data_IF_273219427232
#
_entry.id   IF_273219427232
#
_cell.length_a   1.000
_cell.length_b   1.000
_cell.length_c   1.000
_cell.angle_alpha   90.00
_cell.angle_beta   90.00
_cell.angle_gamma   90.00
#
_symmetry.space_group_name_H-M   'P 1'
#
loop_
_entity.id
_entity.type
_entity.pdbx_description
1 polymer ?
#
# COMPACT_ATOMS: atom_id res chain seq x y z
N UNK A 1 -65.06 -60.21 55.11
CA UNK A 1 -64.84 -58.84 54.92
C UNK A 1 -63.06 -58.42 54.78
N UNK A 2 -62.76 -58.72 53.76
CA UNK A 2 -61.41 -58.16 53.00
C UNK A 2 -61.29 -57.34 51.82
N UNK A 3 -60.84 -56.22 52.42
CA UNK A 3 -60.23 -54.87 51.87
C UNK A 3 -59.10 -55.10 51.01
N UNK A 4 -59.51 -55.12 49.51
CA UNK A 4 -57.88 -55.06 48.51
C UNK A 4 -56.83 -53.54 48.45
N UNK A 5 -56.42 -53.52 49.13
CA UNK A 5 -55.20 -52.49 49.05
C UNK A 5 -54.51 -52.44 47.39
N UNK A 6 -55.11 -51.60 46.50
CA UNK A 6 -54.50 -51.28 45.13
C UNK A 6 -52.95 -50.34 45.60
N UNK A 7 -52.07 -51.01 44.85
CA UNK A 7 -51.23 -49.28 44.57
C UNK A 7 -50.55 -48.30 43.57
N UNK A 8 -50.87 -47.53 44.28
CA UNK A 8 -51.04 -46.05 43.42
C UNK A 8 -49.72 -45.94 43.03
N UNK A 9 -49.28 -45.92 41.87
CA UNK A 9 -48.26 -45.93 40.20
C UNK A 9 -47.85 -44.43 40.77
N UNK A 10 -46.59 -43.92 41.22
CA UNK A 10 -46.43 -42.52 41.53
C UNK A 10 -45.08 -42.65 40.21
N UNK A 11 -45.41 -42.05 39.42
CA UNK A 11 -45.02 -41.25 37.75
C UNK A 11 -43.82 -40.19 38.53
N UNK A 12 -42.78 -40.79 38.17
CA UNK A 12 -41.51 -39.91 38.44
C UNK A 12 -41.53 -38.94 36.91
N UNK A 13 -41.93 -37.52 36.97
CA UNK A 13 -41.44 -36.83 35.93
C UNK A 13 -40.39 -36.38 35.44
N UNK A 14 -39.38 -37.31 35.41
CA UNK A 14 -37.99 -36.50 34.86
C UNK A 14 -37.89 -35.64 34.40
N UNK A 15 -37.60 -34.65 35.17
CA UNK A 15 -37.08 -32.75 34.25
C UNK A 15 -35.36 -32.93 33.78
N UNK A 16 -35.82 -32.89 32.67
CA UNK A 16 -34.35 -32.75 31.57
C UNK A 16 -34.36 -31.68 31.38
N UNK A 17 -33.30 -31.30 31.72
CA UNK A 17 -32.90 -30.03 31.96
C UNK A 17 -32.13 -29.79 31.08
N UNK A 18 -32.54 -28.67 29.84
CA UNK A 18 -31.66 -28.60 28.57
C UNK A 18 -30.36 -27.67 28.47
N UNK A 19 -28.94 -28.92 28.66
CA UNK A 19 -27.67 -27.97 28.59
C UNK A 19 -27.47 -26.96 27.64
N UNK A 20 -27.96 -25.87 27.63
CA UNK A 20 -27.51 -24.90 26.91
C UNK A 20 -26.34 -24.77 26.73
N UNK A 21 -25.74 -25.42 26.03
CA UNK A 21 -24.04 -25.15 25.43
C UNK A 21 -23.81 -23.84 25.26
N UNK A 22 -23.46 -22.70 26.05
CA UNK A 22 -23.02 -21.91 25.89
C UNK A 22 -21.41 -21.60 25.09
N UNK A 23 -21.82 -21.26 23.75
CA UNK A 23 -20.43 -21.69 23.25
C UNK A 23 -19.63 -20.44 23.22
N UNK A 24 -17.80 -19.97 23.63
CA UNK A 24 -17.39 -19.18 24.12
C UNK A 24 -17.42 -18.16 23.09
N UNK A 25 -17.95 -16.88 23.75
CA UNK A 25 -17.79 -15.73 22.53
C UNK A 25 -16.35 -15.75 22.62
N UNK A 26 -15.36 -15.84 21.53
CA UNK A 26 -14.79 -15.65 21.31
C UNK A 26 -14.41 -14.29 20.96
N UNK A 27 -14.09 -13.39 21.82
CA UNK A 27 -13.64 -11.82 21.92
C UNK A 27 -12.54 -11.65 20.66
N UNK A 28 -13.34 -11.12 20.02
CA UNK A 28 -12.18 -10.83 18.61
C UNK A 28 -10.98 -9.88 19.40
N UNK A 29 -9.82 -9.62 18.80
CA UNK A 29 -8.80 -8.74 19.38
C UNK A 29 -9.20 -7.95 18.23
N UNK A 30 -8.97 -6.55 19.09
CA UNK A 30 -9.03 -5.36 18.12
C UNK A 30 -7.94 -4.52 18.33
N UNK A 31 -7.68 -4.03 16.59
CA UNK A 31 -6.04 -3.53 16.86
C UNK A 31 -6.20 -2.20 16.25
N UNK A 32 -5.81 -1.20 16.53
CA UNK A 32 -6.21 0.37 16.70
C UNK A 32 -5.35 0.13 15.24
N UNK A 33 -5.92 0.95 14.03
CA UNK A 33 -5.28 1.01 12.38
C UNK A 33 -5.04 2.41 12.08
N UNK A 34 -3.47 2.69 11.93
CA UNK A 34 -3.97 4.11 11.27
C UNK A 34 -4.21 4.46 9.90
N UNK A 35 -4.32 5.52 9.42
CA UNK A 35 -4.84 5.99 7.95
C UNK A 35 -4.85 7.28 8.03
N UNK A 36 -4.16 7.66 6.58
CA UNK A 36 -4.74 9.21 6.57
C UNK A 36 -5.12 9.15 4.64
N UNK A 37 -5.50 10.08 4.60
CA UNK A 37 -6.52 10.35 3.06
C UNK A 37 -5.34 10.57 1.89
N UNK A 38 -5.21 9.60 1.45
CA UNK A 38 -4.26 9.13 0.46
C UNK A 38 -5.09 7.87 -0.67
N UNK A 39 -6.04 8.71 -1.80
CA UNK A 39 -6.42 7.77 -2.66
C UNK A 39 -5.81 7.56 -3.71
N UNK A 40 -5.38 6.62 -4.26
CA UNK A 40 -6.73 5.39 -4.47
C UNK A 40 -6.79 4.38 -3.53
N UNK A 41 -6.04 4.25 -2.12
CA UNK A 41 -5.02 3.28 -1.27
C UNK A 41 -6.18 3.89 -0.15
N UNK A 42 -6.45 4.63 0.84
CA UNK A 42 -7.08 5.00 1.80
C UNK A 42 -8.04 6.86 1.81
N UNK A 43 -9.37 6.99 1.60
CA UNK A 43 -10.20 7.90 1.46
C UNK A 43 -11.72 7.80 1.91
N UNK A 44 -12.15 8.90 2.11
CA UNK A 44 -13.49 8.81 2.37
C UNK A 44 -13.76 8.94 1.26
N UNK A 45 -14.90 8.16 1.14
CA UNK A 45 -15.83 7.55 -0.27
C UNK A 45 -16.91 9.52 0.12
N UNK A 46 -17.80 9.44 -0.89
CA UNK A 46 -19.08 10.36 -1.23
C UNK A 46 -20.14 9.69 0.19
N UNK A 47 -20.52 8.37 0.07
CA UNK A 47 -21.04 8.30 1.46
C UNK A 47 -20.79 8.64 2.85
N UNK A 48 -19.60 9.22 3.09
CA UNK A 48 -18.85 8.90 4.12
C UNK A 48 -18.23 7.65 4.78
N UNK A 49 -18.21 6.64 3.80
CA UNK A 49 -17.61 5.22 4.75
C UNK A 49 -15.83 5.99 4.06
N UNK A 50 -15.18 4.85 5.31
CA UNK A 50 -13.96 4.99 4.92
C UNK A 50 -13.20 3.63 3.79
N UNK A 51 -13.21 4.17 2.92
CA UNK A 51 -12.72 2.77 1.73
C UNK A 51 -11.26 3.39 0.90
N UNK A 52 -11.13 2.77 0.25
CA UNK A 52 -9.89 2.01 -0.54
C UNK A 52 -9.09 1.01 -0.46
N UNK A 53 -8.12 0.79 -1.14
CA UNK A 53 -7.22 -0.61 -1.78
C UNK A 53 -6.87 -0.90 -0.42
N UNK A 54 -5.98 -0.06 0.33
CA UNK A 54 -5.12 -0.28 1.68
C UNK A 54 -6.38 -0.81 2.95
N UNK A 55 -7.30 0.35 2.91
CA UNK A 55 -8.39 -0.17 3.39
C UNK A 55 -9.28 -1.65 3.38
N UNK A 56 -9.92 -1.65 2.13
CA UNK A 56 -10.19 -3.15 1.92
C UNK A 56 -9.59 -3.95 1.78
N UNK A 57 -8.00 -4.30 1.64
CA UNK A 57 -7.51 -5.13 1.74
C UNK A 57 -6.94 -5.54 3.45
N UNK A 58 -6.37 -4.36 4.10
CA UNK A 58 -6.58 -4.29 5.76
C UNK A 58 -7.34 -5.33 6.12
N UNK A 59 -8.91 -5.00 6.42
CA UNK A 59 -10.12 -5.54 6.82
C UNK A 59 -10.14 -7.01 6.27
N UNK A 60 -9.51 -7.19 5.07
CA UNK A 60 -9.91 -8.85 4.36
C UNK A 60 -9.03 -9.47 5.21
N UNK A 61 -7.67 -9.22 5.62
CA UNK A 61 -6.39 -9.68 6.03
C UNK A 61 -6.79 -10.02 7.29
N UNK A 62 -6.60 -8.92 8.10
CA UNK A 62 -7.51 -8.68 9.63
C UNK A 62 -8.32 -9.63 10.20
N UNK A 63 -9.65 -9.45 9.12
CA UNK A 63 -10.88 -10.08 9.34
C UNK A 63 -10.73 -11.72 9.32
N UNK A 64 -9.74 -11.80 8.37
CA UNK A 64 -8.99 -13.41 8.58
C UNK A 64 -8.42 -13.84 9.37
N UNK A 65 -7.32 -13.30 9.57
CA UNK A 65 -6.80 -14.07 10.81
C UNK A 65 -7.49 -13.92 12.22
N UNK A 66 -9.11 -12.91 12.17
CA UNK A 66 -9.47 -12.80 13.84
C UNK A 66 -9.49 -11.45 14.22
N UNK A 67 -8.82 -10.96 13.59
CA UNK A 67 -8.60 -9.14 13.84
C UNK A 67 -9.44 -8.28 13.66
N UNK A 68 -10.09 -7.80 15.13
CA UNK A 68 -10.98 -6.66 14.15
C UNK A 68 -10.09 -5.18 14.24
N UNK A 69 -10.09 -4.73 13.19
CA UNK A 69 -9.45 -3.44 12.38
C UNK A 69 -10.45 -2.35 13.01
N UNK A 70 -9.92 -1.24 13.93
CA UNK A 70 -9.94 0.24 14.67
C UNK A 70 -9.60 1.36 13.70
N UNK A 71 -9.80 1.70 12.96
CA UNK A 71 -9.36 2.68 12.17
C UNK A 71 -9.48 3.89 12.63
N UNK A 72 -8.29 4.43 12.88
CA UNK A 72 -7.84 5.92 13.32
C UNK A 72 -7.25 7.20 12.34
N UNK A 73 -7.97 8.03 11.78
CA UNK A 73 -7.30 8.93 11.33
C UNK A 73 -6.13 10.01 11.69
N UNK A 74 -5.26 9.24 11.32
CA UNK A 74 -3.66 9.75 11.52
C UNK A 74 -2.34 10.43 10.29
N UNK A 75 -2.00 11.88 10.16
CA UNK A 75 -0.98 11.87 9.85
C UNK A 75 -0.31 10.91 9.53
N UNK A 76 0.92 10.61 8.72
CA UNK A 76 1.91 9.26 8.22
C UNK A 76 2.64 9.60 9.94
N UNK A 77 3.37 10.85 9.70
CA UNK A 77 4.24 11.29 11.05
C UNK A 77 3.88 10.86 12.23
N UNK A 78 2.19 11.43 12.61
CA UNK A 78 1.68 11.18 13.92
C UNK A 78 1.83 9.27 14.27
N UNK A 79 1.65 8.48 13.14
CA UNK A 79 1.58 7.04 13.12
C UNK A 79 2.59 6.54 13.35
N UNK A 80 4.01 6.84 12.63
CA UNK A 80 5.35 6.30 13.17
C UNK A 80 5.34 6.68 14.26
N UNK A 81 5.30 8.05 15.09
CA UNK A 81 5.03 8.33 16.43
C UNK A 81 4.81 7.46 17.48
N UNK A 82 3.36 7.29 17.55
CA UNK A 82 2.80 6.47 18.26
C UNK A 82 3.20 5.14 18.10
N UNK A 83 3.21 4.34 16.85
CA UNK A 83 3.77 2.97 16.88
C UNK A 83 5.38 2.76 17.61
N UNK A 84 6.29 4.01 17.46
CA UNK A 84 7.06 3.69 18.10
C UNK A 84 7.01 3.64 19.75
N UNK A 85 6.39 3.92 20.45
CA UNK A 85 5.91 4.44 21.79
C UNK A 85 4.19 2.99 22.47
N UNK A 86 4.35 2.20 21.32
CA UNK A 86 3.67 1.44 21.34
C UNK A 86 2.40 2.00 21.84
N UNK A 87 1.66 2.67 21.20
CA UNK A 87 0.44 4.08 21.51
C UNK A 87 -0.47 3.82 20.17
N UNK A 88 -0.01 2.99 19.04
CA UNK A 88 -1.04 2.47 17.80
C UNK A 88 -0.30 1.10 17.51
N UNK A 89 -1.11 0.13 16.87
CA UNK A 89 -1.21 -0.90 17.09
C UNK A 89 -0.81 -1.18 15.13
N UNK A 90 -1.25 -0.52 14.15
CA UNK A 90 -0.87 -0.68 13.34
C UNK A 90 -1.37 0.03 11.81
N UNK A 91 -0.09 0.25 11.36
CA UNK A 91 -0.05 1.65 9.67
C UNK A 91 0.18 0.15 8.65
N UNK A 92 -0.98 0.80 7.72
CA UNK A 92 -1.19 0.49 6.75
C UNK A 92 -0.15 1.02 5.10
N UNK A 93 0.06 0.71 4.36
CA UNK A 93 0.48 1.10 3.25
C UNK A 93 2.35 1.24 3.46
N UNK A 94 2.81 0.31 4.26
CA UNK A 94 3.92 0.92 5.07
C UNK A 94 5.44 0.00 4.12
N UNK A 95 6.36 0.89 3.86
CA UNK A 95 7.77 0.22 3.59
C UNK A 95 8.50 -0.23 4.63
N UNK A 96 9.02 -1.33 4.44
CA UNK A 96 9.86 -2.42 5.37
C UNK A 96 11.10 -1.38 5.33
N UNK A 97 12.11 -0.92 6.10
CA UNK A 97 13.63 -0.02 6.46
C UNK A 97 13.64 -0.56 7.65
N UNK A 98 14.96 -0.76 7.52
CA UNK A 98 15.99 -0.67 9.08
C UNK A 98 15.71 0.01 10.08
N UNK A 99 15.05 1.28 10.10
CA UNK A 99 15.01 1.84 10.91
C UNK A 99 13.87 1.75 11.69
N UNK A 100 12.21 1.28 10.69
CA UNK A 100 11.64 1.00 11.25
C UNK A 100 11.30 -0.61 11.84
N UNK A 101 11.96 -1.74 11.46
CA UNK A 101 12.55 -2.98 11.96
C UNK A 101 12.48 -2.91 13.88
N UNK A 102 13.29 -1.79 14.11
CA UNK A 102 13.75 -1.02 15.31
C UNK A 102 12.47 -1.09 16.24
N UNK A 103 11.47 -0.98 15.86
CA UNK A 103 10.03 -0.21 16.65
C UNK A 103 8.72 -1.24 16.54
N UNK A 104 9.39 -2.05 15.27
CA UNK A 104 8.03 -2.80 14.36
C UNK A 104 8.27 -4.22 13.72
N UNK A 105 7.01 -5.10 13.68
CA UNK A 105 7.29 -6.07 12.43
C UNK A 105 6.44 -6.29 11.66
N UNK A 106 6.73 -6.92 10.48
CA UNK A 106 6.18 -6.61 9.27
C UNK A 106 5.53 -7.60 8.99
N UNK A 107 4.59 -7.67 8.81
CA UNK A 107 3.84 -8.95 7.50
C UNK A 107 4.49 -9.35 5.98
N UNK A 108 3.88 -10.84 5.90
CA UNK A 108 4.06 -10.79 4.26
C UNK A 108 3.46 -9.33 3.23
N UNK A 109 4.38 -9.07 1.92
CA UNK A 109 3.76 -8.04 1.45
C UNK A 109 2.07 -8.43 0.89
N UNK A 110 1.51 -7.60 1.16
CA UNK A 110 -0.05 -7.42 0.37
C UNK A 110 -0.31 -6.92 -1.19
N UNK A 111 0.67 -6.01 -1.31
CA UNK A 111 0.77 -5.57 -2.15
C UNK A 111 2.07 -4.92 -3.17
N UNK A 112 2.16 -4.05 -4.26
CA UNK A 112 3.34 -3.56 -4.49
C UNK A 112 3.39 -2.28 -4.94
N UNK A 113 3.93 -1.00 -4.80
CA UNK A 113 4.08 -0.01 -5.46
C UNK A 113 4.66 0.94 -6.05
N UNK A 114 4.47 1.12 -7.62
CA UNK A 114 5.22 0.79 -8.53
C UNK A 114 5.43 2.45 -8.37
N UNK A 115 6.71 2.60 -8.78
CA UNK A 115 7.11 4.49 -8.79
C UNK A 115 7.93 4.85 -10.31
N UNK A 116 7.51 5.38 -10.60
CA UNK A 116 7.60 5.78 -12.38
C UNK A 116 7.81 7.31 -12.48
N UNK A 117 8.56 7.45 -13.26
CA UNK A 117 8.89 8.91 -14.35
C UNK A 117 7.95 9.52 -15.09
N UNK A 118 6.98 10.21 -15.18
CA UNK A 118 5.94 10.70 -15.46
C UNK A 118 6.00 12.31 -16.58
N UNK A 119 5.94 11.97 -17.52
CA UNK A 119 6.05 13.28 -18.65
C UNK A 119 4.86 13.56 -19.09
N UNK A 120 4.83 15.03 -19.74
CA UNK A 120 3.96 15.01 -20.79
C UNK A 120 3.89 14.66 -22.31
N UNK A 121 2.63 13.91 -22.68
CA UNK A 121 2.41 13.61 -23.98
C UNK A 121 3.21 15.09 -24.74
N UNK A 122 3.93 14.21 -25.76
CA UNK A 122 4.71 15.43 -26.56
C UNK A 122 3.04 16.01 -27.52
N UNK A 123 3.32 17.25 -27.96
CA UNK A 123 2.35 17.67 -28.71
C UNK A 123 3.29 18.10 -30.21
N UNK A 124 2.30 18.32 -31.47
CA UNK A 124 2.86 18.58 -32.35
C UNK A 124 3.77 19.96 -32.70
N UNK A 125 5.08 20.05 -32.69
CA UNK A 125 5.67 21.16 -32.73
C UNK A 125 6.35 21.37 -31.73
N UNK A 126 6.49 20.55 -30.52
CA UNK A 126 7.17 20.81 -29.73
C UNK A 126 8.50 20.52 -29.80
N UNK A 127 9.83 21.13 -29.16
CA UNK A 127 11.29 20.69 -28.71
C UNK A 127 11.39 19.42 -28.38
N UNK A 128 12.45 18.63 -28.85
CA UNK A 128 12.17 17.40 -29.15
C UNK A 128 12.61 16.59 -28.08
N UNK A 129 12.66 17.56 -26.22
CA UNK A 129 12.76 16.23 -25.27
C UNK A 129 13.09 15.90 -24.91
N UNK A 130 11.79 15.41 -24.87
CA UNK A 130 11.46 13.43 -24.36
C UNK A 130 11.73 12.81 -25.39
N UNK A 131 11.01 13.36 -26.84
CA UNK A 131 11.25 12.09 -28.06
C UNK A 131 12.65 11.84 -28.20
N UNK A 132 14.17 12.40 -27.61
CA UNK A 132 15.06 11.79 -27.91
C UNK A 132 15.90 11.30 -26.85
N UNK A 133 15.02 11.18 -25.81
CA UNK A 133 15.25 10.50 -24.88
C UNK A 133 14.42 8.90 -25.08
N UNK A 134 15.15 7.85 -25.79
CA UNK A 134 14.55 6.48 -26.13
C UNK A 134 15.14 5.34 -25.22
N UNK A 135 15.66 5.34 -24.61
CA UNK A 135 16.53 4.39 -23.27
C UNK A 135 16.96 4.87 -22.39
N UNK A 136 17.06 4.26 -21.29
CA UNK A 136 17.50 4.54 -19.66
C UNK A 136 19.24 6.03 -19.57
N UNK A 137 19.60 5.06 -20.36
CA UNK A 137 21.21 5.85 -20.41
C UNK A 137 21.45 7.18 -20.97
N UNK A 138 20.30 7.18 -21.99
CA UNK A 138 20.27 8.65 -22.54
C UNK A 138 19.03 9.94 -21.45
N UNK A 139 18.23 8.83 -20.88
CA UNK A 139 17.72 9.41 -19.44
C UNK A 139 18.57 10.26 -18.39
N UNK A 140 19.68 9.35 -17.91
CA UNK A 140 20.28 9.07 -16.90
C UNK A 140 21.56 10.50 -17.27
N UNK A 141 21.66 10.71 -18.20
CA UNK A 141 22.69 11.88 -19.00
C UNK A 141 22.03 13.07 -19.25
N UNK A 142 20.63 13.22 -19.41
CA UNK A 142 20.21 14.64 -19.43
C UNK A 142 20.28 15.07 -18.86
N UNK A 143 20.37 16.45 -19.33
CA UNK A 143 21.45 17.32 -18.67
C UNK A 143 19.70 18.60 -18.98
N UNK A 144 19.40 19.40 -17.73
CA UNK A 144 18.57 20.55 -17.83
C UNK A 144 16.83 20.09 -17.61
N UNK A 145 16.84 18.67 -17.35
CA UNK A 145 15.75 18.06 -17.16
C UNK A 145 15.30 18.74 -16.26
N UNK A 146 13.90 19.72 -15.50
CA UNK A 146 13.11 19.91 -14.36
C UNK A 146 12.28 18.73 -14.00
N UNK A 147 12.81 18.09 -12.73
CA UNK A 147 12.81 16.99 -12.56
C UNK A 147 12.03 17.05 -11.30
N UNK A 148 10.87 16.35 -10.53
CA UNK A 148 10.56 16.50 -9.51
C UNK A 148 10.16 15.25 -9.04
N UNK A 149 10.14 15.63 -7.29
CA UNK A 149 9.65 14.29 -6.58
C UNK A 149 8.90 15.01 -5.57
N UNK A 150 8.52 13.96 -4.30
CA UNK A 150 7.59 13.81 -2.91
C UNK A 150 8.98 13.93 -2.12
N UNK A 151 9.17 14.99 -1.18
CA UNK A 151 9.97 15.44 -0.26
C UNK A 151 10.15 14.03 0.52
N UNK A 152 10.91 13.26 1.08
CA UNK A 152 11.20 12.44 1.97
C UNK A 152 11.23 11.05 1.11
N UNK A 153 11.06 11.50 0.01
CA UNK A 153 11.08 10.13 -1.15
C UNK A 153 12.52 9.60 -0.94
N UNK A 154 12.58 8.62 -0.86
CA UNK A 154 13.79 7.99 -0.47
C UNK A 154 14.90 7.70 -2.27
N UNK A 155 16.44 8.32 -1.98
CA UNK A 155 16.65 8.03 -3.56
C UNK A 155 16.36 6.58 -3.99
N UNK A 156 16.31 6.41 -5.40
CA UNK A 156 15.66 5.46 -6.11
C UNK A 156 17.08 4.75 -6.25
N UNK A 157 17.14 3.51 -6.04
CA UNK A 157 18.48 2.32 -6.13
C UNK A 157 19.22 2.77 -7.53
N UNK A 158 18.95 3.31 -8.30
CA UNK A 158 19.14 4.12 -9.85
C UNK A 158 20.16 5.93 -9.59
N UNK A 159 19.45 6.36 -8.16
CA UNK A 159 19.78 7.78 -8.35
C UNK A 159 21.34 7.65 -7.96
N UNK A 160 21.91 6.66 -7.81
CA UNK A 160 23.43 7.50 -7.70
C UNK A 160 24.16 7.12 -9.41
N UNK A 161 23.44 6.21 -10.03
CA UNK A 161 23.84 5.33 -11.21
C UNK A 161 23.32 6.83 -12.33
N UNK A 162 22.14 7.63 -11.89
CA UNK A 162 21.42 8.40 -12.35
C UNK A 162 21.40 9.38 -12.75
N UNK A 163 22.51 10.47 -12.46
CA UNK A 163 22.20 11.87 -12.02
C UNK A 163 21.23 12.50 -12.31
N UNK A 164 20.27 12.46 -13.48
CA UNK A 164 19.25 13.03 -13.92
C UNK A 164 18.32 12.78 -12.68
N UNK A 165 17.79 11.69 -12.51
CA UNK A 165 17.21 11.43 -10.64
C UNK A 165 17.36 11.88 -9.90
N UNK A 166 18.78 11.99 -9.45
CA UNK A 166 18.94 12.35 -8.53
C UNK A 166 19.40 13.82 -8.41
N UNK A 167 19.05 14.24 -8.97
CA UNK A 167 18.99 16.10 -9.40
C UNK A 167 17.68 16.57 -8.83
N UNK A 168 16.77 15.51 -9.41
CA UNK A 168 15.16 16.27 -9.27
C UNK A 168 14.88 16.81 -7.67
N UNK A 169 13.87 18.08 -8.36
CA UNK A 169 13.73 18.95 -6.82
C UNK A 169 12.77 18.24 -6.20
N UNK A 170 12.75 18.72 -5.10
CA UNK A 170 11.77 18.10 -3.82
C UNK A 170 10.76 19.42 -3.46
N UNK A 171 9.94 18.53 -3.65
CA UNK A 171 8.32 19.34 -3.80
C UNK A 171 7.52 18.60 -2.27
N UNK A 172 6.49 19.43 -1.50
CA UNK A 172 5.96 18.68 0.02
C UNK A 172 4.51 18.36 -0.87
N UNK A 173 4.00 17.81 -2.04
CA UNK A 173 2.90 17.35 -2.03
C UNK A 173 2.99 17.23 -3.65
N UNK A 174 2.04 15.66 -4.02
CA UNK A 174 2.25 14.80 -4.86
C UNK A 174 1.44 15.91 -6.18
N UNK A 175 -0.38 16.77 -5.42
CA UNK A 175 -0.37 17.55 -6.39
C UNK A 175 0.21 18.55 -6.70
N UNK A 176 0.86 19.05 -5.65
CA UNK A 176 1.90 20.25 -6.52
C UNK A 176 2.58 19.66 -7.45
N UNK A 177 3.20 18.52 -7.95
CA UNK A 177 3.92 18.24 -9.01
C UNK A 177 3.43 17.82 -10.00
N UNK A 178 1.95 17.48 -9.58
CA UNK A 178 1.35 17.29 -10.89
C UNK A 178 0.74 18.59 -11.36
N UNK A 179 0.29 19.38 -10.48
CA UNK A 179 -0.11 20.75 -11.27
C UNK A 179 0.96 21.55 -11.98
N UNK A 180 2.26 20.94 -11.63
CA UNK A 180 3.28 21.49 -12.07
C UNK A 180 3.86 21.07 -13.61
N UNK A 181 3.54 19.71 -13.04
CA UNK A 181 3.68 18.97 -14.80
C UNK A 181 2.75 19.62 -15.90
N UNK A 182 1.80 19.26 -15.86
CA UNK A 182 0.47 19.78 -16.01
C UNK A 182 0.72 21.52 -16.84
N UNK A 183 0.73 21.63 -15.86
CA UNK A 183 2.09 24.09 -16.86
C UNK A 183 3.12 23.93 -17.26
N UNK A 184 3.29 22.62 -17.16
CA UNK A 184 5.26 22.51 -18.08
C UNK A 184 5.70 23.50 -17.65
N UNK A 185 5.51 23.24 -16.23
CA UNK A 185 6.87 23.78 -15.24
C UNK A 185 8.20 23.06 -14.61
N UNK A 186 7.29 21.68 -14.97
CA UNK A 186 8.14 20.35 -14.83
C UNK A 186 8.66 19.40 -16.23
N UNK A 187 9.61 18.99 -16.30
CA UNK A 187 9.35 18.19 -17.47
C UNK A 187 9.17 16.54 -17.27
N UNK A 188 9.94 16.02 -16.08
CA UNK A 188 9.13 15.26 -15.54
C UNK A 188 8.72 14.94 -13.91
N UNK A 189 7.83 14.33 -13.26
CA UNK A 189 7.89 13.87 -12.15
C UNK A 189 7.93 12.49 -11.44
N UNK A 190 8.54 11.97 -10.38
CA UNK A 190 8.89 10.60 -10.22
C UNK A 190 7.65 10.46 -9.13
N UNK A 191 6.86 9.45 -9.62
CA UNK A 191 5.64 9.70 -8.37
C UNK A 191 4.85 7.79 -8.43
N UNK A 192 4.29 7.63 -7.61
CA UNK A 192 3.36 6.25 -7.20
C UNK A 192 2.56 6.42 -7.95
N UNK A 193 2.64 5.06 -9.00
CA UNK A 193 1.39 5.40 -10.41
C UNK A 193 0.01 5.09 -10.16
N UNK A 194 -0.69 4.66 -9.03
CA UNK A 194 -2.08 4.27 -9.02
C UNK A 194 -2.31 5.96 -8.64
N UNK A 195 -1.73 6.54 -7.65
CA UNK A 195 -1.76 7.81 -7.45
C UNK A 195 -1.97 8.50 -8.49
N UNK A 196 -1.04 8.93 -9.11
CA UNK A 196 -0.97 9.62 -10.13
C UNK A 196 -1.96 9.56 -11.34
N UNK A 197 -2.52 7.83 -11.70
CA UNK A 197 -3.94 7.96 -12.65
C UNK A 197 -5.11 7.86 -11.84
N UNK A 198 -5.08 8.18 -10.64
CA UNK A 198 -5.90 8.49 -10.00
C UNK A 198 -6.39 9.99 -9.81
N UNK A 199 -5.11 10.42 -9.30
CA UNK A 199 -5.68 12.29 -9.54
C UNK A 199 -5.20 12.87 -11.43
N UNK A 200 -5.23 12.12 -12.28
CA UNK A 200 -5.09 12.11 -13.71
C UNK A 200 -6.66 11.98 -13.56
N UNK A 201 -6.73 10.98 -13.78
CA UNK A 201 -8.20 10.94 -14.02
C UNK A 201 -9.79 11.90 -13.29
N UNK A 202 -9.26 12.00 -12.18
CA UNK A 202 -9.63 13.41 -11.48
C UNK A 202 -10.08 14.97 -11.98
N UNK A 203 -8.99 15.25 -12.39
CA UNK A 203 -8.17 15.93 -13.23
C UNK A 203 -8.64 15.97 -14.47
N UNK A 204 -9.43 15.16 -15.58
CA UNK A 204 -9.42 14.79 -16.69
C UNK A 204 -8.23 14.86 -17.75
N UNK A 205 -7.09 14.58 -17.18
CA UNK A 205 -5.93 14.81 -17.72
C UNK A 205 -4.96 13.65 -18.02
N UNK A 206 -5.63 12.54 -17.89
CA UNK A 206 -5.27 10.87 -18.19
C UNK A 206 -4.45 10.69 -19.19
N UNK A 207 -4.84 11.55 -20.63
CA UNK A 207 -4.35 11.47 -21.76
C UNK A 207 -3.13 12.48 -22.07
N UNK A 208 -3.43 13.61 -21.55
CA UNK A 208 -2.18 14.18 -21.09
C UNK A 208 -0.36 13.84 -20.93
N UNK A 209 -0.72 12.80 -19.92
CA UNK A 209 0.07 12.53 -19.67
C UNK A 209 0.53 11.23 -20.11
N UNK A 210 2.27 10.46 -19.86
CA UNK A 210 2.23 9.14 -20.50
C UNK A 210 3.67 9.26 -19.55
N UNK A 211 3.61 7.89 -19.10
CA UNK A 211 4.35 7.02 -18.05
C UNK A 211 6.20 6.77 -19.11
N UNK A 212 7.18 7.40 -18.94
CA UNK A 212 8.38 7.36 -19.46
C UNK A 212 9.09 5.73 -18.87
N UNK A 213 9.50 5.75 -17.87
CA UNK A 213 10.02 4.66 -17.33
C UNK A 213 9.82 4.17 -15.73
N UNK A 214 9.37 2.71 -15.44
CA UNK A 214 8.59 2.25 -14.34
C UNK A 214 10.60 2.04 -13.90
N UNK A 215 10.73 3.48 -12.41
CA UNK A 215 11.83 3.36 -11.74
C UNK A 215 11.93 2.50 -10.73
N UNK A 216 10.75 1.90 -10.35
CA UNK A 216 10.98 0.30 -8.95
C UNK A 216 9.94 0.32 -8.76
N UNK A 217 9.97 -1.09 -8.58
CA UNK A 217 8.25 -1.40 -7.67
C UNK A 217 8.69 -2.50 -6.28
N UNK A 218 8.21 -1.53 -5.03
CA UNK A 218 8.35 -1.87 -3.98
C UNK A 218 7.69 -2.61 -3.18
N UNK A 219 7.82 -3.48 -2.07
CA UNK A 219 6.61 -4.60 -1.33
C UNK A 219 6.03 -3.66 -0.35
N UNK A 220 4.62 -3.93 -0.42
CA UNK A 220 3.78 -2.82 0.58
C UNK A 220 3.52 -4.11 1.80
N UNK A 221 3.72 -3.58 2.75
CA UNK A 221 3.29 -4.24 4.39
C UNK A 221 2.40 -3.55 4.95
N UNK A 222 1.72 -4.28 5.97
CA UNK A 222 1.13 -4.17 7.47
C UNK A 222 2.42 -3.73 8.15
N UNK A 223 2.80 -2.66 8.85
CA UNK A 223 3.18 -2.61 9.90
C UNK A 223 2.48 -2.69 11.47
N UNK A 224 3.16 -3.18 12.14
CA UNK A 224 2.88 -3.35 13.34
C UNK A 224 3.66 -2.85 14.49
N UNK A 225 3.20 -2.63 15.22
CA UNK A 225 4.07 -2.17 16.93
C UNK A 225 4.77 -3.55 17.30
N UNK A 226 5.41 -3.53 17.85
CA UNK A 226 6.20 -4.96 18.60
C UNK A 226 5.27 -5.65 19.21
N UNK A 227 4.72 -5.10 20.25
CA UNK A 227 3.88 -5.61 21.38
C UNK A 227 2.72 -5.72 20.94
N UNK A 228 1.91 -5.20 19.40
CA UNK A 228 0.52 -5.46 19.16
C UNK A 228 0.25 -6.89 18.68
N UNK A 229 1.22 -7.49 17.89
CA UNK A 229 1.57 -9.26 17.43
C UNK A 229 2.64 -9.70 17.62
N UNK A 230 2.17 -11.37 18.52
CA UNK A 230 3.21 -12.09 18.53
C UNK A 230 3.05 -12.72 17.28
N UNK A 231 3.93 -13.94 17.48
CA UNK A 231 4.70 -14.71 16.14
C UNK A 231 3.81 -15.62 15.81
N UNK A 232 2.83 -15.98 16.48
CA UNK A 232 1.27 -17.14 16.03
C UNK A 232 0.41 -15.89 15.20
N UNK A 233 0.42 -14.48 15.93
CA UNK A 233 -0.83 -13.69 15.15
C UNK A 233 0.08 -13.35 13.77
N UNK A 234 0.96 -12.81 13.69
CA UNK A 234 2.02 -12.20 12.60
C UNK A 234 1.70 -13.89 11.42
N UNK A 235 1.83 -15.35 11.69
CA UNK A 235 1.75 -15.94 10.97
C UNK A 235 0.19 -15.98 10.08
N UNK A 236 -1.06 -16.20 11.43
CA UNK A 236 -1.76 -16.31 10.81
C UNK A 236 -2.38 -14.87 9.61
N UNK A 237 -1.53 -14.04 9.85
CA UNK A 237 -2.17 -12.54 9.53
C UNK A 237 -1.03 -13.35 7.82
N UNK A 238 0.42 -13.49 7.78
CA UNK A 238 0.72 -14.06 6.81
C UNK A 238 -0.16 -14.63 5.40
N UNK A 239 -1.12 -15.62 6.86
CA UNK A 239 -1.79 -16.88 5.74
C UNK A 239 -2.85 -15.92 5.28
N UNK A 240 -3.57 -15.38 5.92
CA UNK A 240 -4.66 -14.53 5.14
C UNK A 240 -4.54 -13.60 3.90
N UNK A 241 -2.90 -12.96 3.64
CA UNK A 241 -2.23 -12.91 2.62
C UNK A 241 -2.05 -13.32 2.31
N UNK A 242 -1.31 -14.12 1.98
CA UNK A 242 -1.29 -15.31 1.61
C UNK A 242 -2.62 -16.08 0.25
N UNK A 243 -3.60 -16.31 1.14
CA UNK A 243 -5.21 -16.51 0.38
C UNK A 243 -5.69 -15.51 -0.03
N UNK A 244 -5.18 -14.11 -0.10
CA UNK A 244 -5.94 -12.96 -1.04
C UNK A 244 -6.39 -13.75 -2.51
N UNK A 245 -6.91 -12.90 -3.01
CA UNK A 245 -7.46 -13.40 -4.79
C UNK A 245 -6.10 -12.42 -5.26
N UNK A 246 -5.71 -12.95 -6.50
CA UNK A 246 -5.00 -12.63 -7.55
C UNK A 246 -5.37 -10.74 -7.39
N UNK A 247 -3.96 -9.91 -7.71
CA UNK A 247 -4.36 -8.23 -7.29
C UNK A 247 -5.16 -8.05 -8.85
N UNK A 248 -6.18 -7.12 -8.18
CA UNK A 248 -7.47 -6.68 -9.49
C UNK A 248 -6.72 -6.12 -10.38
N UNK A 249 -6.29 -6.62 -12.10
CA UNK A 249 -5.34 -6.01 -13.29
C UNK A 249 -5.29 -4.49 -13.23
N UNK A 250 -6.28 -3.40 -12.40
CA UNK A 250 -6.62 -2.41 -12.06
C UNK A 250 -4.96 -1.73 -11.32
N UNK A 251 -4.84 -2.54 -10.77
CA UNK A 251 -3.54 -2.19 -10.15
C UNK A 251 -1.90 -2.48 -10.47
N UNK A 252 -2.14 -3.04 -11.58
CA UNK A 252 -1.08 -3.59 -12.83
C UNK A 252 0.28 -2.80 -12.57
N UNK A 253 1.47 -2.71 -12.87
CA UNK A 253 2.14 -1.60 -13.24
C UNK A 253 2.07 -1.65 -14.51
N UNK A 254 2.37 -0.17 -14.75
CA UNK A 254 1.86 0.56 -16.29
C UNK A 254 3.22 0.23 -17.12
N UNK A 255 2.80 0.10 -18.55
CA UNK A 255 3.40 -0.40 -19.89
C UNK A 255 4.00 1.44 -19.92
N UNK A 256 5.59 1.82 -19.28
CA UNK A 256 6.03 2.69 -19.74
C UNK A 256 6.84 2.35 -21.17
N UNK A 257 6.85 3.92 -21.77
CA UNK A 257 7.71 4.29 -23.18
C UNK A 257 9.23 3.24 -22.93
N UNK A 258 9.76 3.55 -22.15
CA UNK A 258 11.36 2.83 -21.74
C UNK A 258 11.03 1.44 -20.88
N UNK A 259 12.06 0.62 -20.84
CA UNK A 259 12.02 -0.40 -20.16
C UNK A 259 13.54 -0.61 -19.60
N UNK A 260 13.45 -0.44 -17.91
CA UNK A 260 14.66 -0.24 -17.22
C UNK A 260 15.05 -1.68 -16.88
N UNK A 261 14.12 -2.69 -17.34
CA UNK A 261 14.98 -4.32 -17.46
C UNK A 261 16.10 -4.77 -18.47
N UNK A 262 15.78 -3.58 -19.36
CA UNK A 262 16.60 -3.62 -20.88
C UNK A 262 17.80 -2.77 -20.30
N UNK A 263 18.61 -3.30 -19.78
CA UNK A 263 19.97 -2.52 -19.40
C UNK A 263 21.06 -3.15 -20.49
N UNK A 264 21.50 -2.61 -21.44
CA UNK A 264 22.66 -3.54 -21.89
C UNK A 264 23.73 -3.50 -21.12
N UNK A 265 23.87 -5.46 -20.89
CA UNK A 265 24.99 -5.38 -20.35
C UNK A 265 26.28 -4.17 -20.27
N UNK A 266 26.86 -3.81 -19.67
CA UNK A 266 27.91 -2.90 -19.87
C UNK A 266 29.05 -4.10 -19.73
N UNK A 267 28.99 -4.16 -21.13
CA UNK A 267 30.66 -4.88 -21.92
C UNK A 267 31.26 -4.69 -21.02
N UNK A 268 31.94 -5.11 -20.05
CA UNK A 268 32.91 -5.26 -19.42
C UNK A 268 34.31 -4.53 -20.87
N UNK A 269 35.14 -4.18 -20.74
CA UNK A 269 36.16 -3.76 -21.82
C UNK A 269 36.91 -4.90 -21.72
N UNK A 270 37.36 -5.97 -22.64
CA UNK A 270 38.33 -6.84 -21.81
C UNK A 270 39.59 -5.76 -21.87
N UNK A 271 40.63 -6.29 -21.20
CA UNK A 271 41.76 -5.68 -20.68
C UNK A 271 43.09 -6.18 -21.84
N UNK A 272 43.96 -5.01 -22.18
CA UNK A 272 45.07 -6.26 -23.01
C UNK A 272 45.71 -6.56 -22.45
#
# INVERSE_FOLDING_TARGET
MKRKFTPTARRMLGLVLPLLFAQPLVARETLSVAWSHWPPFSQIAADGTLGGLDVTLTRQILGKAGVEPAFRNLPWARALYLMERQQLDVAMGALKTPERERFARFSAPYRRASFVLLSQRPQAGEPEGWREITELATLCQAKGLRLGKLRGTRPLPMSEECPALGQASEYNSDDRLLTLLLARRLDGVIMEWQYARYRLGQLGASDAIQCQVLLHQQPVRLMFAKEAVNEDALARIDAAIAALPSPDPAFAPPRCRLDATRTPSLSTPSAP
#
